data_IF_660432183027
#
_entry.id   IF_660432183027
#
_cell.length_a   1.000
_cell.length_b   1.000
_cell.length_c   1.000
_cell.angle_alpha   90.00
_cell.angle_beta   90.00
_cell.angle_gamma   90.00
#
_symmetry.space_group_name_H-M   'P 1'
#
loop_
_entity.id
_entity.type
_entity.pdbx_description
1 polymer ?
#
# COMPACT_ATOMS: atom_id res chain seq x y z
N UNK A 1 24.02 -31.00 -15.66
CA UNK A 1 23.13 -30.06 -16.89
C UNK A 1 23.66 -28.71 -16.81
N UNK A 2 23.49 -27.31 -15.78
CA UNK A 2 23.67 -26.27 -16.20
C UNK A 2 25.07 -25.97 -16.62
N UNK A 3 26.35 -26.91 -15.91
CA UNK A 3 27.58 -26.52 -16.43
C UNK A 3 27.78 -27.35 -17.34
N UNK A 4 27.16 -27.86 -18.30
CA UNK A 4 27.82 -29.06 -19.43
C UNK A 4 26.96 -28.13 -20.04
N UNK A 5 26.52 -26.90 -20.24
CA UNK A 5 25.50 -26.04 -21.68
C UNK A 5 26.64 -25.70 -22.48
N UNK A 6 26.89 -25.50 -23.71
CA UNK A 6 27.39 -24.21 -24.27
C UNK A 6 26.70 -22.54 -23.73
N UNK A 7 27.98 -21.99 -23.42
CA UNK A 7 27.97 -20.89 -23.53
C UNK A 7 26.68 -19.66 -23.57
N UNK A 8 26.29 -20.10 -24.62
CA UNK A 8 25.61 -19.04 -25.25
C UNK A 8 24.36 -19.64 -25.23
N UNK A 9 23.73 -21.09 -24.91
CA UNK A 9 22.70 -21.45 -24.28
C UNK A 9 22.68 -20.80 -22.68
N UNK A 10 23.11 -21.22 -21.84
CA UNK A 10 23.46 -20.27 -20.40
C UNK A 10 23.27 -19.14 -20.57
N UNK A 11 24.07 -18.43 -21.59
CA UNK A 11 23.46 -16.82 -21.49
C UNK A 11 21.73 -16.67 -21.91
N UNK A 12 21.37 -17.20 -23.22
CA UNK A 12 19.74 -17.28 -23.29
C UNK A 12 19.07 -17.70 -21.39
N UNK A 13 19.41 -18.81 -21.05
CA UNK A 13 18.95 -18.83 -19.61
C UNK A 13 19.12 -18.21 -18.74
N UNK A 14 19.85 -17.55 -18.56
CA UNK A 14 20.56 -16.11 -17.57
C UNK A 14 19.29 -15.08 -17.62
N UNK A 15 19.56 -14.65 -19.14
CA UNK A 15 18.44 -13.41 -19.31
C UNK A 15 17.35 -14.02 -18.91
N UNK A 16 16.47 -15.18 -18.78
CA UNK A 16 14.93 -15.27 -18.37
C UNK A 16 14.69 -15.36 -16.97
N UNK A 17 15.71 -15.23 -16.49
CA UNK A 17 15.24 -15.33 -14.86
C UNK A 17 15.01 -14.11 -14.17
N UNK A 18 14.55 -13.97 -13.13
CA UNK A 18 14.43 -13.09 -12.59
C UNK A 18 15.52 -12.65 -11.14
N UNK A 19 15.64 -11.60 -10.66
CA UNK A 19 16.97 -10.82 -10.08
C UNK A 19 17.00 -11.96 -8.89
N UNK A 20 15.61 -12.68 -8.24
CA UNK A 20 15.89 -13.32 -7.15
C UNK A 20 16.48 -14.88 -6.88
N UNK A 21 15.97 -15.57 -8.61
CA UNK A 21 16.63 -16.65 -9.52
C UNK A 21 17.97 -16.21 -9.80
N UNK A 22 18.23 -15.17 -10.11
CA UNK A 22 19.72 -15.34 -10.87
C UNK A 22 20.49 -14.74 -9.18
N UNK A 23 20.32 -14.09 -8.42
CA UNK A 23 20.55 -14.29 -6.84
C UNK A 23 21.11 -15.68 -6.14
N UNK A 24 19.92 -16.66 -6.76
CA UNK A 24 19.94 -17.97 -6.13
C UNK A 24 20.94 -18.62 -6.73
N UNK A 25 21.06 -18.60 -8.04
CA UNK A 25 22.16 -19.68 -8.40
C UNK A 25 23.19 -19.30 -8.40
N UNK A 26 23.63 -18.13 -8.63
CA UNK A 26 24.79 -17.17 -8.02
C UNK A 26 25.69 -17.69 -6.78
N UNK A 27 24.44 -18.46 -6.54
CA UNK A 27 25.06 -18.65 -4.35
C UNK A 27 24.98 -20.05 -4.54
N UNK A 28 24.38 -20.68 -5.64
CA UNK A 28 24.52 -22.14 -5.61
C UNK A 28 25.25 -23.04 -6.09
N UNK A 29 26.07 -22.06 -7.16
CA UNK A 29 27.28 -22.89 -8.19
C UNK A 29 27.98 -21.57 -8.63
N UNK A 30 29.32 -21.71 -8.12
CA UNK A 30 30.37 -20.69 -8.47
C UNK A 30 30.64 -20.58 -10.28
N UNK A 31 30.77 -22.08 -10.52
CA UNK A 31 30.63 -22.28 -11.85
C UNK A 31 29.56 -22.09 -12.99
N UNK A 32 28.07 -21.99 -12.14
CA UNK A 32 27.53 -21.82 -13.09
C UNK A 32 27.13 -20.55 -14.05
N UNK A 33 28.11 -19.32 -13.79
CA UNK A 33 27.97 -18.19 -14.61
C UNK A 33 29.33 -17.96 -15.14
N UNK A 34 29.94 -19.35 -15.50
CA UNK A 34 31.26 -19.28 -16.38
C UNK A 34 31.16 -19.08 -17.72
N UNK A 35 31.87 -18.55 -18.55
CA UNK A 35 30.98 -18.60 -19.80
C UNK A 35 30.52 -17.71 -20.51
N UNK A 36 29.23 -17.06 -19.07
CA UNK A 36 28.26 -16.07 -19.17
C UNK A 36 29.23 -14.34 -19.16
N UNK A 37 28.62 -13.79 -20.24
CA UNK A 37 29.26 -12.05 -19.73
C UNK A 37 27.43 -11.81 -18.96
N UNK A 38 27.74 -11.60 -17.64
CA UNK A 38 27.19 -11.41 -16.67
C UNK A 38 26.58 -10.11 -15.97
N UNK A 39 27.71 -9.13 -16.48
CA UNK A 39 27.52 -7.65 -16.53
C UNK A 39 25.91 -7.13 -17.12
N UNK A 40 25.89 -7.78 -18.41
CA UNK A 40 24.89 -6.73 -19.16
C UNK A 40 23.33 -7.57 -18.90
N UNK A 41 23.47 -8.69 -17.88
CA UNK A 41 22.32 -9.39 -17.94
C UNK A 41 21.75 -8.42 -16.53
N UNK A 42 22.50 -8.05 -15.23
CA UNK A 42 22.52 -7.84 -14.96
C UNK A 42 22.11 -5.94 -14.47
N UNK A 43 23.03 -5.60 -15.61
CA UNK A 43 22.27 -3.63 -16.01
C UNK A 43 20.89 -4.01 -17.00
N UNK A 44 20.44 -5.00 -17.70
CA UNK A 44 18.91 -5.01 -18.12
C UNK A 44 18.19 -5.31 -16.60
N UNK A 45 18.11 -5.80 -15.95
CA UNK A 45 17.40 -6.00 -14.71
C UNK A 45 17.73 -4.78 -13.77
N UNK A 46 18.99 -4.15 -13.57
CA UNK A 46 18.72 -2.71 -13.29
C UNK A 46 17.83 -1.84 -13.58
N UNK A 47 17.50 -1.56 -14.60
CA UNK A 47 16.90 -0.93 -15.60
C UNK A 47 15.40 -1.09 -15.85
N UNK A 48 15.18 -2.82 -15.31
CA UNK A 48 13.79 -3.51 -15.47
C UNK A 48 13.52 -3.15 -13.88
N UNK A 49 14.27 -2.92 -13.18
CA UNK A 49 13.56 -2.35 -11.59
C UNK A 49 14.00 -1.42 -11.28
N UNK A 50 14.17 -0.28 -11.97
CA UNK A 50 14.17 1.04 -11.76
C UNK A 50 12.74 1.77 -12.58
N UNK A 51 12.39 0.87 -13.72
CA UNK A 51 11.30 1.11 -13.98
C UNK A 51 10.07 0.55 -13.19
N UNK A 52 10.47 -0.14 -13.02
CA UNK A 52 9.16 -1.20 -12.13
C UNK A 52 8.81 -0.14 -10.65
N UNK A 53 10.48 -0.01 -10.20
CA UNK A 53 10.57 1.13 -8.90
C UNK A 53 9.38 2.46 -9.01
N UNK A 54 9.70 2.99 -10.12
CA UNK A 54 9.74 4.25 -10.35
C UNK A 54 7.76 4.46 -10.45
N UNK A 55 7.30 3.19 -10.94
CA UNK A 55 5.66 2.64 -11.48
C UNK A 55 5.06 2.40 -10.64
N UNK A 56 6.08 1.65 -9.13
CA UNK A 56 5.24 1.33 -7.98
C UNK A 56 5.22 2.43 -7.02
N UNK A 57 5.60 4.01 -6.98
CA UNK A 57 5.96 5.21 -6.47
C UNK A 57 4.98 5.97 -7.12
N UNK A 58 4.61 5.87 -8.60
CA UNK A 58 3.51 6.62 -9.43
C UNK A 58 1.89 6.26 -9.09
N UNK A 59 2.38 4.80 -9.09
CA UNK A 59 0.68 3.97 -8.39
C UNK A 59 0.37 3.86 -6.89
N UNK A 60 1.56 4.52 -6.00
CA UNK A 60 1.11 4.61 -4.57
C UNK A 60 -0.09 5.05 -4.06
N UNK A 61 -0.81 3.84 -3.63
CA UNK A 61 -2.70 4.08 -2.85
C UNK A 61 -2.27 4.83 -1.63
N UNK A 62 -0.97 4.13 -1.07
CA UNK A 62 -1.02 3.84 0.24
C UNK A 62 -0.45 5.69 1.64
N UNK A 63 1.11 5.84 1.57
CA UNK A 63 1.55 6.54 1.70
C UNK A 63 1.48 7.99 1.31
N UNK A 64 1.69 7.98 0.26
CA UNK A 64 1.74 9.04 -0.47
C UNK A 64 0.53 10.06 -0.76
N UNK A 65 -0.80 9.33 -1.15
CA UNK A 65 -2.16 9.74 -0.52
C UNK A 65 -2.68 9.82 0.28
N UNK A 66 -2.20 9.87 1.65
CA UNK A 66 -2.23 9.99 3.01
C UNK A 66 -2.20 11.63 3.22
N UNK A 67 -2.83 11.92 3.07
CA UNK A 67 -2.69 13.73 2.52
C UNK A 67 -2.06 14.53 4.47
N UNK A 68 -2.27 13.69 5.39
CA UNK A 68 -1.65 13.84 6.61
C UNK A 68 0.03 14.15 6.74
N UNK A 69 0.38 14.91 5.93
CA UNK A 69 1.81 15.25 5.57
C UNK A 69 1.96 16.85 6.57
N UNK A 70 2.82 16.82 7.50
CA UNK A 70 3.48 17.32 7.78
C UNK A 70 4.77 17.54 7.28
N UNK A 71 5.03 18.41 6.12
CA UNK A 71 5.83 18.90 5.14
C UNK A 71 6.88 18.91 4.69
N UNK A 72 7.21 17.06 4.96
CA UNK A 72 8.47 17.17 4.61
C UNK A 72 8.93 16.15 3.51
N UNK A 73 7.71 16.01 2.09
CA UNK A 73 8.27 14.71 1.08
C UNK A 73 7.95 15.40 -0.64
N UNK A 74 7.84 16.33 -0.53
CA UNK A 74 7.82 17.00 -2.18
C UNK A 74 8.88 17.48 -2.46
N UNK A 75 10.34 17.63 -2.09
CA UNK A 75 11.01 18.85 -2.27
C UNK A 75 12.44 18.29 -3.44
N UNK A 76 12.12 17.04 -3.71
CA UNK A 76 13.66 16.61 -4.37
C UNK A 76 13.14 15.21 -5.43
N UNK A 77 11.90 15.78 -6.50
CA UNK A 77 11.79 14.80 -6.72
C UNK A 77 11.23 15.64 -8.39
N UNK A 78 11.04 16.84 -8.24
CA UNK A 78 10.59 17.72 -9.33
C UNK A 78 11.25 18.89 -9.66
N UNK A 79 12.44 19.13 -9.07
CA UNK A 79 13.17 20.33 -9.44
C UNK A 79 14.70 19.72 -10.27
N UNK A 80 14.41 19.35 -11.63
CA UNK A 80 15.34 19.20 -12.57
C UNK A 80 15.19 19.63 -13.96
N UNK A 81 14.08 20.21 -13.99
CA UNK A 81 13.84 20.95 -15.80
C UNK A 81 14.47 22.48 -15.86
N UNK A 82 16.35 21.89 -15.75
CA UNK A 82 17.11 23.26 -15.94
C UNK A 82 18.56 22.53 -16.83
N UNK A 83 18.37 22.34 -17.90
CA UNK A 83 19.18 23.06 -19.34
C UNK A 83 20.82 22.93 -18.51
N UNK A 84 21.15 21.27 -19.13
CA UNK A 84 22.61 21.24 -19.67
C UNK A 84 22.75 21.29 -21.17
N UNK A 85 23.89 21.70 -21.70
CA UNK A 85 24.30 21.67 -22.90
C UNK A 85 24.80 19.97 -23.53
N UNK A 86 24.57 19.51 -24.95
CA UNK A 86 24.86 18.61 -25.40
C UNK A 86 26.51 18.44 -25.62
N UNK A 87 27.17 18.19 -24.76
CA UNK A 87 28.91 17.89 -24.55
C UNK A 87 29.21 16.40 -25.97
N UNK A 88 29.60 16.63 -27.02
CA UNK A 88 29.88 15.58 -27.82
C UNK A 88 30.73 14.95 -26.91
N UNK A 89 31.21 13.78 -26.39
CA UNK A 89 32.04 12.56 -26.39
C UNK A 89 32.74 12.82 -26.85
N UNK A 90 34.46 12.47 -26.85
CA UNK A 90 35.40 12.43 -27.34
C UNK A 90 35.68 10.80 -27.00
N UNK A 91 36.27 10.26 -28.13
CA UNK A 91 36.51 8.93 -28.14
C UNK A 91 37.25 8.24 -26.69
N UNK A 92 38.28 8.71 -26.30
CA UNK A 92 39.13 8.08 -25.10
C UNK A 92 38.37 8.21 -23.23
N UNK A 93 36.64 8.49 -23.89
CA UNK A 93 36.07 8.25 -22.67
C UNK A 93 35.58 6.89 -22.39
N UNK A 94 35.60 6.06 -23.37
CA UNK A 94 34.57 4.72 -23.04
C UNK A 94 35.45 3.71 -22.54
N UNK A 95 37.28 3.90 -22.67
CA UNK A 95 37.73 3.00 -21.67
C UNK A 95 37.01 3.53 -19.96
N UNK A 96 36.96 4.64 -19.68
CA UNK A 96 36.95 5.23 -18.40
C UNK A 96 35.30 4.75 -18.24
N UNK A 97 34.15 4.41 -19.48
CA UNK A 97 33.00 4.25 -19.41
C UNK A 97 32.94 2.36 -18.52
N UNK A 98 33.99 1.94 -19.60
CA UNK A 98 34.40 -0.08 -19.04
C UNK A 98 34.95 0.20 -17.83
N UNK A 99 35.62 0.95 -17.34
CA UNK A 99 36.14 0.88 -15.67
C UNK A 99 35.52 0.95 -15.20
N UNK A 100 34.37 2.24 -15.17
CA UNK A 100 32.98 2.51 -14.22
C UNK A 100 32.24 1.37 -14.38
N UNK A 101 32.01 0.72 -15.45
CA UNK A 101 31.00 -0.47 -15.54
C UNK A 101 31.05 -1.31 -14.59
N UNK A 102 32.54 -2.08 -14.61
CA UNK A 102 33.16 -2.71 -14.06
C UNK A 102 33.68 -2.60 -12.13
N UNK A 103 33.58 -1.41 -12.34
CA UNK A 103 33.61 -0.96 -10.69
C UNK A 103 32.53 -0.91 -10.14
N UNK A 104 31.35 -1.11 -10.40
CA UNK A 104 29.45 -1.07 -10.12
C UNK A 104 29.68 -2.78 -9.82
N UNK A 105 29.50 -3.20 -8.70
CA UNK A 105 28.34 -4.18 -8.30
C UNK A 105 27.19 -4.58 -8.70
N UNK A 106 27.03 -4.66 -9.72
CA UNK A 106 25.13 -4.56 -10.33
C UNK A 106 24.51 -5.68 -9.79
N UNK A 107 24.92 -6.83 -9.72
CA UNK A 107 24.17 -7.59 -8.41
C UNK A 107 23.96 -7.52 -6.92
N UNK A 108 24.87 -6.62 -6.93
CA UNK A 108 24.59 -6.40 -4.81
C UNK A 108 23.43 -5.33 -4.94
N UNK A 109 23.65 -4.33 -6.23
CA UNK A 109 22.52 -3.05 -5.91
C UNK A 109 21.54 -3.87 -6.84
N UNK A 110 21.09 -4.52 -7.58
CA UNK A 110 20.07 -5.08 -8.23
C UNK A 110 19.15 -5.67 -6.82
N UNK A 111 19.78 -6.65 -6.33
CA UNK A 111 19.33 -7.73 -5.00
C UNK A 111 18.90 -6.08 -3.90
N UNK A 112 19.69 -5.36 -3.57
CA UNK A 112 19.14 -4.58 -2.47
C UNK A 112 18.17 -3.98 -2.73
N UNK A 113 18.01 -3.39 -4.57
CA UNK A 113 16.82 -2.71 -4.86
C UNK A 113 15.34 -3.22 -4.94
N UNK A 114 15.88 -4.73 -5.53
CA UNK A 114 15.02 -5.71 -5.14
C UNK A 114 14.27 -5.83 -3.72
N UNK A 115 15.54 -6.24 -2.82
CA UNK A 115 14.66 -6.20 -1.21
C UNK A 115 13.73 -5.44 -0.95
N UNK A 116 13.96 -3.66 -1.28
CA UNK A 116 13.43 -2.47 -1.20
C UNK A 116 12.50 -2.25 -1.46
N UNK A 117 12.40 -2.80 -3.09
CA UNK A 117 11.39 -2.21 -3.46
C UNK A 117 9.93 -3.69 -3.22
N UNK A 118 10.16 -5.21 -3.17
CA UNK A 118 9.47 -5.61 -2.21
C UNK A 118 8.69 -5.29 -0.62
N UNK A 119 9.50 -4.68 -0.22
CA UNK A 119 9.42 -4.42 1.39
C UNK A 119 8.73 -3.15 0.95
N UNK A 120 8.87 -2.40 0.28
CA UNK A 120 7.82 -0.99 0.00
C UNK A 120 6.81 -1.62 -0.54
N UNK A 121 6.81 -2.16 -1.16
CA UNK A 121 4.92 -2.59 -2.09
C UNK A 121 4.22 -3.75 -0.76
N UNK A 122 5.19 -4.44 0.43
CA UNK A 122 4.17 -5.22 1.15
C UNK A 122 3.74 -4.16 2.03
N UNK A 123 4.59 -3.42 2.92
CA UNK A 123 4.44 -2.73 3.68
C UNK A 123 3.47 -1.31 3.18
N UNK A 124 3.38 -1.11 2.26
CA UNK A 124 2.21 0.13 1.79
C UNK A 124 0.77 -0.86 1.19
N UNK A 125 1.14 -2.30 0.91
CA UNK A 125 -0.09 -2.31 0.86
C UNK A 125 -1.18 -2.80 2.11
N UNK A 126 -0.10 -3.53 2.74
CA UNK A 126 -0.47 -3.72 4.13
C UNK A 126 -0.75 -2.15 4.76
N UNK A 127 -0.42 -1.52 4.85
CA UNK A 127 -1.06 0.68 5.04
C UNK A 127 -2.36 0.28 4.43
N UNK A 128 -2.55 0.59 3.25
CA UNK A 128 -3.62 0.79 2.32
C UNK A 128 -4.61 0.15 3.13
N UNK A 129 -4.84 -1.50 2.98
CA UNK A 129 -5.63 -2.19 3.37
C UNK A 129 -6.28 -1.47 4.85
N UNK A 130 -5.47 -1.51 5.93
CA UNK A 130 -5.30 -1.27 7.22
C UNK A 130 -6.42 0.13 6.92
N UNK A 131 -6.16 1.43 6.11
CA UNK A 131 -6.86 2.48 6.06
C UNK A 131 -8.08 2.53 5.18
N UNK A 132 -8.26 1.14 4.15
CA UNK A 132 -9.79 0.61 4.03
C UNK A 132 -10.95 -0.26 4.91
N UNK A 133 -10.30 -0.94 5.50
CA UNK A 133 -10.54 -1.18 7.45
C UNK A 133 -10.93 -0.03 8.07
N UNK A 134 -10.29 0.81 8.18
CA UNK A 134 -10.46 2.07 9.41
C UNK A 134 -11.53 3.04 8.90
N UNK A 135 -11.96 3.07 7.22
CA UNK A 135 -12.42 4.10 6.67
C UNK A 135 -14.12 2.89 6.95
N UNK A 136 -14.14 1.80 7.04
CA UNK A 136 -15.15 0.86 6.85
C UNK A 136 -15.90 1.00 8.04
N UNK A 137 -14.97 0.26 9.13
CA UNK A 137 -15.38 0.90 10.70
C UNK A 137 -15.93 1.91 11.29
N UNK A 138 -15.36 3.60 10.40
CA UNK A 138 -15.83 4.83 10.81
C UNK A 138 -17.62 4.73 9.80
N UNK A 139 -17.38 4.26 8.55
CA UNK A 139 -18.51 4.38 7.87
C UNK A 139 -20.11 3.34 8.67
N UNK A 140 -19.22 2.00 9.15
CA UNK A 140 -20.70 1.20 10.66
C UNK A 140 -21.06 1.82 11.57
N UNK A 141 -19.51 2.72 12.21
CA UNK A 141 -19.75 3.77 12.95
C UNK A 141 -20.85 4.88 13.24
N UNK A 142 -20.69 5.69 11.85
CA UNK A 142 -22.14 6.45 11.59
C UNK A 142 -23.22 5.75 11.66
N UNK A 143 -23.69 4.60 10.73
CA UNK A 143 -24.87 3.79 10.48
C UNK A 143 -25.45 3.58 11.81
N UNK A 144 -24.67 2.72 13.11
CA UNK A 144 -25.12 2.64 13.96
C UNK A 144 -25.21 3.98 14.97
N UNK A 145 -24.88 4.88 14.85
CA UNK A 145 -25.09 6.26 15.44
C UNK A 145 -26.81 6.92 15.27
N UNK A 146 -26.38 6.59 13.88
CA UNK A 146 -27.64 7.43 13.17
C UNK A 146 -28.95 6.00 13.18
N UNK A 147 -28.84 4.49 13.47
CA UNK A 147 -29.78 3.88 14.29
C UNK A 147 -30.08 3.74 15.21
N UNK A 148 -29.19 4.20 16.65
CA UNK A 148 -29.67 4.54 17.81
C UNK A 148 -30.03 5.77 17.96
N UNK A 149 -30.46 6.84 17.39
CA UNK A 149 -30.78 7.91 16.98
C UNK A 149 -32.05 7.72 16.55
N UNK A 150 -32.17 6.74 15.57
CA UNK A 150 -33.88 6.27 15.32
C UNK A 150 -34.23 5.82 16.32
N UNK A 151 -33.91 4.72 17.14
CA UNK A 151 -34.49 3.90 18.10
C UNK A 151 -35.10 4.71 18.67
N UNK A 152 -34.26 6.18 19.24
CA UNK A 152 -34.64 6.69 20.32
C UNK A 152 -35.96 7.84 20.13
N UNK A 153 -35.34 8.38 18.52
CA UNK A 153 -36.87 9.35 17.65
C UNK A 153 -38.21 8.01 17.95
N UNK A 154 -38.16 7.04 17.58
CA UNK A 154 -39.19 6.15 17.22
C UNK A 154 -40.02 6.12 19.08
N UNK A 155 -39.28 5.64 20.11
CA UNK A 155 -39.85 5.77 21.26
C UNK A 155 -39.99 7.26 21.30
N UNK A 156 -39.57 7.81 21.42
CA UNK A 156 -40.03 9.04 21.55
C UNK A 156 -41.42 9.75 21.04
N UNK A 157 -41.40 9.05 19.82
CA UNK A 157 -42.96 9.35 19.00
C UNK A 157 -44.06 8.26 19.22
N UNK A 158 -43.92 7.14 19.93
CA UNK A 158 -44.22 6.40 20.41
C UNK A 158 -45.28 6.64 22.25
N UNK A 159 -44.02 7.51 22.88
CA UNK A 159 -44.35 8.04 23.94
C UNK A 159 -45.45 9.03 23.68
N UNK A 160 -45.29 9.86 23.09
CA UNK A 160 -45.90 10.80 22.49
C UNK A 160 -47.50 10.61 21.92
N UNK A 161 -47.37 9.42 21.05
CA UNK A 161 -48.53 8.80 20.53
C UNK A 161 -49.45 8.64 22.01
N UNK A 162 -49.05 7.66 22.41
CA UNK A 162 -49.20 6.82 24.29
C UNK A 162 -49.92 8.20 24.64
N UNK A 163 -49.33 9.22 24.82
CA UNK A 163 -50.08 10.48 25.25
C UNK A 163 -51.19 10.44 25.21
N UNK A 164 -51.19 10.94 23.78
CA UNK A 164 -52.67 11.11 22.88
C UNK A 164 -53.69 10.13 23.08
N UNK A 165 -53.38 9.07 23.09
CA UNK A 165 -54.19 7.47 23.03
C UNK A 165 -54.53 7.73 24.80
N UNK A 166 -53.82 7.99 25.75
CA UNK A 166 -53.91 7.63 26.96
C UNK A 166 -55.84 9.03 27.20
N UNK A 167 -55.80 9.83 26.71
CA UNK A 167 -57.10 11.23 26.69
C UNK A 167 -58.23 10.02 26.74
N UNK A 168 -58.54 8.93 25.47
CA UNK A 168 -59.79 8.58 25.15
C UNK A 168 -59.35 7.11 25.53
N UNK A 169 -58.56 6.54 27.01
CA UNK A 169 -58.30 5.78 27.77
C UNK A 169 -59.78 5.71 28.42
N UNK A 170 -60.33 6.77 29.18
CA UNK A 170 -60.96 6.70 30.15
C UNK A 170 -62.44 6.36 29.75
N UNK A 171 -62.81 6.73 27.85
CA UNK A 171 -64.08 5.78 26.93
C UNK A 171 -63.36 4.17 26.47
N UNK A 172 -62.70 3.48 26.99
CA UNK A 172 -62.17 2.22 26.48
C UNK A 172 -63.07 1.38 27.70
N UNK A 173 -63.40 0.26 27.22
CA UNK A 173 -63.94 -0.89 27.93
C UNK A 173 -62.51 -1.55 28.50
N UNK A 174 -62.65 -2.17 29.58
CA UNK A 174 -61.41 -2.62 30.48
C UNK A 174 -60.49 -3.80 30.03
N UNK A 175 -60.85 -4.70 29.14
CA UNK A 175 -60.14 -5.72 28.15
C UNK A 175 -59.48 -4.93 27.09
N UNK A 176 -60.02 -3.96 26.21
CA UNK A 176 -58.84 -3.39 25.30
C UNK A 176 -57.79 -2.42 26.06
N UNK A 177 -58.19 -1.88 27.59
CA UNK A 177 -57.12 -1.02 28.43
C UNK A 177 -55.83 -1.95 28.62
N UNK A 178 -56.45 -3.17 29.17
CA UNK A 178 -55.18 -4.44 29.46
C UNK A 178 -54.38 -4.65 28.50
N UNK A 179 -55.16 -4.67 27.00
CA UNK A 179 -54.78 -5.24 26.00
C UNK A 179 -53.60 -3.79 25.51
N UNK A 180 -53.98 -2.97 25.63
CA UNK A 180 -52.96 -1.26 25.01
C UNK A 180 -52.12 -1.30 26.07
N UNK A 181 -52.43 -1.81 27.43
CA UNK A 181 -50.85 -1.31 28.26
C UNK A 181 -49.72 -2.64 28.25
N UNK A 182 -50.61 -3.67 27.63
CA UNK A 182 -49.54 -4.96 27.54
C UNK A 182 -48.80 -4.94 26.52
N UNK A 183 -48.82 -4.16 25.30
CA UNK A 183 -49.06 -4.44 24.00
C UNK A 183 -47.36 -3.16 24.21
N UNK A 184 -47.88 -1.70 24.96
CA UNK A 184 -47.50 -0.70 25.49
C UNK A 184 -45.88 -0.76 26.06
N UNK A 185 -45.97 -2.04 27.22
CA UNK A 185 -44.68 -2.68 27.59
C UNK A 185 -44.17 -3.81 26.81
N UNK A 186 -44.60 -4.21 25.84
CA UNK A 186 -43.43 -5.28 25.14
C UNK A 186 -43.09 -4.62 24.57
N UNK A 187 -43.69 -3.13 23.36
CA UNK A 187 -42.90 -2.18 22.85
C UNK A 187 -42.29 -1.53 22.88
N UNK A 188 -41.79 -1.35 24.54
CA UNK A 188 -41.26 -0.67 25.47
C UNK A 188 -40.06 -1.06 25.56
N UNK A 189 -40.48 -2.56 25.98
CA UNK A 189 -39.11 -3.23 26.20
C UNK A 189 -38.34 -3.71 24.93
N UNK A 190 -38.90 -3.97 23.94
CA UNK A 190 -38.34 -4.52 22.50
C UNK A 190 -37.33 -3.08 21.96
N UNK A 191 -38.02 -1.84 22.39
CA UNK A 191 -37.21 -0.66 22.01
C UNK A 191 -35.93 -0.87 22.87
N UNK A 192 -35.94 -0.69 24.40
CA UNK A 192 -34.58 -0.80 25.21
C UNK A 192 -34.08 -1.92 24.90
N UNK A 193 -34.74 -3.19 24.90
CA UNK A 193 -33.60 -4.40 24.22
C UNK A 193 -32.64 -3.95 23.11
N UNK A 194 -33.61 -3.40 21.50
CA UNK A 194 -32.68 -3.17 20.79
C UNK A 194 -31.86 -1.76 20.79
N UNK A 195 -31.95 -0.78 21.90
CA UNK A 195 -31.24 0.27 22.19
C UNK A 195 -29.91 -0.64 22.31
N UNK A 196 -30.11 -1.54 23.38
CA UNK A 196 -29.09 -1.53 24.19
C UNK A 196 -27.68 -2.66 23.58
N UNK A 197 -28.59 -3.12 22.51
CA UNK A 197 -28.04 -3.84 21.40
C UNK A 197 -27.02 -3.25 20.81
N UNK A 198 -27.70 -2.06 20.15
CA UNK A 198 -27.37 -1.11 19.07
C UNK A 198 -26.13 -0.33 19.54
N UNK A 199 -26.03 0.14 21.22
CA UNK A 199 -25.25 0.58 21.93
C UNK A 199 -24.18 -0.30 21.96
N UNK A 200 -24.18 -1.37 22.57
CA UNK A 200 -23.16 -2.22 22.63
C UNK A 200 -22.04 -2.90 21.34
N UNK A 201 -22.94 -2.77 20.04
CA UNK A 201 -22.32 -2.87 18.86
C UNK A 201 -21.47 -1.85 18.54
N UNK A 202 -21.75 0.05 19.05
CA UNK A 202 -21.36 0.90 18.92
C UNK A 202 -19.81 0.74 19.62
N UNK A 203 -20.07 0.40 20.93
CA UNK A 203 -18.95 0.63 21.71
C UNK A 203 -17.97 -0.59 21.05
N UNK A 204 -18.23 -1.55 20.34
CA UNK A 204 -17.34 -2.42 19.84
C UNK A 204 -16.55 -2.37 18.75
N UNK A 205 -17.36 -1.75 17.90
CA UNK A 205 -16.76 -0.97 16.52
C UNK A 205 -15.82 0.41 17.33
N UNK A 206 -16.06 1.48 18.44
CA UNK A 206 -15.60 2.44 18.59
C UNK A 206 -14.42 1.91 19.12
N UNK A 207 -14.12 0.35 19.98
CA UNK A 207 -13.13 0.03 20.64
C UNK A 207 -12.39 -0.88 19.48
N UNK A 208 -12.59 -1.14 18.48
CA UNK A 208 -11.58 -1.81 17.50
C UNK A 208 -11.32 -0.65 16.48
N UNK A 209 -11.78 0.60 16.14
CA UNK A 209 -11.47 1.53 15.94
C UNK A 209 -10.03 2.65 16.63
N UNK A 210 -10.51 2.67 17.81
CA UNK A 210 -9.27 2.82 18.50
C UNK A 210 -7.69 1.67 18.48
N UNK A 211 -8.12 0.26 18.46
CA UNK A 211 -7.04 -0.52 18.46
C UNK A 211 -6.08 -0.01 17.18
N UNK A 212 -7.25 -0.34 16.17
CA UNK A 212 -6.72 -0.19 14.72
C UNK A 212 -6.27 1.10 14.50
N UNK A 213 -6.49 2.21 14.92
CA UNK A 213 -6.05 3.55 14.62
C UNK A 213 -4.43 3.86 15.24
N UNK A 214 -4.23 2.90 16.73
CA UNK A 214 -3.02 2.85 17.38
C UNK A 214 -1.63 1.61 16.31
N UNK A 215 -2.07 0.97 15.67
CA UNK A 215 -1.49 -0.15 14.59
C UNK A 215 -1.63 1.15 13.41
N UNK A 216 -1.81 1.85 12.70
CA UNK A 216 -1.93 2.92 11.87
C UNK A 216 -0.95 3.17 11.95
N UNK A 217 -0.45 3.77 13.28
CA UNK A 217 1.08 4.68 12.81
C UNK A 217 1.83 3.85 12.84
N UNK A 218 1.97 2.91 13.70
CA UNK A 218 3.39 1.78 13.08
C UNK A 218 3.71 1.44 11.74
N UNK A 219 2.35 1.01 10.97
CA UNK A 219 2.51 0.72 9.81
C UNK A 219 2.74 1.65 8.50
N UNK A 220 2.66 2.87 9.39
CA UNK A 220 2.69 4.09 8.12
C UNK A 220 4.36 4.18 8.75
N UNK A 221 4.63 4.21 9.77
CA UNK A 221 6.54 4.97 10.11
C UNK A 221 6.68 4.07 8.98
N UNK A 222 6.97 2.29 9.19
CA UNK A 222 7.32 1.28 8.29
C UNK A 222 7.14 1.35 6.54
N UNK A 223 6.25 1.96 6.28
CA UNK A 223 5.98 2.35 4.85
C UNK A 223 6.41 3.53 4.60
N UNK A 224 6.84 4.89 5.38
CA UNK A 224 7.51 5.72 5.34
C UNK A 224 8.79 5.56 5.48
N UNK A 225 9.64 4.85 5.59
CA UNK A 225 10.69 4.20 5.66
C UNK A 225 11.32 3.68 4.86
N UNK A 226 10.14 2.31 4.51
CA UNK A 226 10.51 1.88 3.13
C UNK A 226 10.36 2.62 1.86
N UNK A 227 9.61 3.38 2.16
CA UNK A 227 9.55 4.47 0.37
C UNK A 227 10.67 5.00 0.60
N UNK A 228 11.06 5.54 2.15
CA UNK A 228 12.24 6.49 1.69
C UNK A 228 13.98 5.78 0.78
N UNK A 229 13.87 4.40 2.06
CA UNK A 229 15.23 3.63 1.34
C UNK A 229 14.69 3.42 -0.25
N UNK A 230 13.58 3.11 -0.34
CA UNK A 230 13.36 2.75 -2.19
C UNK A 230 13.88 4.30 -2.89
N UNK A 231 13.24 5.54 -2.50
CA UNK A 231 13.55 6.60 -3.41
C UNK A 231 14.93 7.17 -3.50
N UNK A 232 15.61 6.74 -2.11
CA UNK A 232 17.40 6.88 -2.36
C UNK A 232 18.14 6.02 -3.41
N UNK A 233 17.66 4.55 -3.27
CA UNK A 233 18.06 3.93 -3.95
C UNK A 233 17.84 3.68 -5.58
N UNK A 234 16.62 3.99 -5.99
CA UNK A 234 15.97 4.70 -7.51
C UNK A 234 16.81 6.09 -7.52
N UNK A 235 16.88 7.07 -7.32
CA UNK A 235 17.93 8.14 -7.25
C UNK A 235 19.00 7.62 -7.37
N UNK A 236 19.60 7.48 -6.86
CA UNK A 236 21.08 6.60 -6.69
C UNK A 236 21.49 5.65 -8.13
N UNK A 237 20.10 4.80 -8.18
CA UNK A 237 20.57 4.13 -9.17
C UNK A 237 20.14 4.92 -10.56
N UNK A 238 19.59 5.82 -10.61
CA UNK A 238 18.97 6.80 -12.18
C UNK A 238 20.36 7.34 -12.38
N UNK A 239 21.00 8.38 -11.41
CA UNK A 239 22.35 8.87 -11.54
C UNK A 239 23.26 8.02 -11.69
N UNK A 240 23.76 6.55 -11.45
CA UNK A 240 24.43 5.83 -11.81
C UNK A 240 24.24 5.65 -13.30
N UNK A 241 23.15 5.34 -13.60
CA UNK A 241 22.82 4.74 -15.12
C UNK A 241 23.01 6.16 -15.95
N UNK A 242 23.22 7.40 -15.59
CA UNK A 242 23.04 8.76 -16.06
C UNK A 242 24.75 9.00 -16.21
N UNK A 243 25.52 8.89 -15.51
CA UNK A 243 26.61 8.94 -15.21
C UNK A 243 28.06 8.01 -16.21
N UNK A 244 26.88 6.95 -16.54
CA UNK A 244 27.02 5.76 -17.70
C UNK A 244 26.84 5.86 -19.06
N UNK A 245 26.14 7.19 -19.33
CA UNK A 245 25.66 7.62 -20.62
C UNK A 245 24.47 6.27 -21.76
N UNK A 246 24.01 6.03 -20.40
CA UNK A 246 22.85 5.20 -20.37
C UNK A 246 21.38 5.83 -19.76
N UNK A 247 20.37 6.10 -21.19
CA UNK A 247 19.17 6.63 -20.92
C UNK A 247 18.05 5.58 -20.37
N UNK A 248 17.19 6.31 -19.56
CA UNK A 248 16.16 4.87 -19.44
C UNK A 248 15.39 4.68 -20.00
N UNK A 249 15.34 5.18 -21.24
CA UNK A 249 14.09 5.34 -22.23
C UNK A 249 14.49 4.19 -23.67
N UNK A 250 15.40 3.81 -23.04
CA UNK A 250 15.61 2.59 -24.01
C UNK A 250 15.23 1.18 -23.49
N UNK A 251 14.10 1.43 -23.05
CA UNK A 251 13.40 -0.10 -22.15
C UNK A 251 12.18 0.29 -22.98
N UNK A 252 11.51 0.61 -24.31
CA UNK A 252 10.68 0.21 -25.26
C UNK A 252 11.11 -0.76 -26.28
N UNK A 253 10.38 -1.88 -26.67
CA UNK A 253 10.13 -3.19 -27.29
C UNK A 253 11.81 -4.02 -27.96
N UNK A 254 10.72 -5.00 -27.02
CA UNK A 254 10.82 -6.60 -27.87
C UNK A 254 10.55 -7.86 -27.02
N UNK A 255 9.37 -8.00 -26.36
CA UNK A 255 8.52 -9.07 -27.10
C UNK A 255 7.46 -9.27 -26.62
#
# INVERSE_FOLDING_TARGET
>A
MLLELADECKQNIWVFLGVQELCRVASVARNAEQGVCMGPIWQRHARTLLVKGQEALKGDTGVLVCRLQRRNASRNLLAAEDKYPVVAIDKNDEDKLLRLQSAIDWRFWCRDTHVFLVRFCRNNTGFAHMMSTLQELKTERSQLKEAVQNVKASSHADKRTRRLQMNCVKWMNRTHRRQAAASNSIQAQSAAMSKAELTERLQSVESTIQAMAKEQFGLRKQAVKSLHKLNMQLASGTKLLQDLGVYIEDVNFVA
#
